data_IF_485492476442
#
_entry.id   IF_485492476442
#
_cell.length_a   1.000
_cell.length_b   1.000
_cell.length_c   1.000
_cell.angle_alpha   90.00
_cell.angle_beta   90.00
_cell.angle_gamma   90.00
#
_symmetry.space_group_name_H-M   'P 1'
#
loop_
_entity.id
_entity.type
_entity.pdbx_description
1 polymer ?
#
# COMPACT_ATOMS: atom_id res chain seq x y z
N UNK A 1 -20.61 -19.65 -13.52
CA UNK A 1 -19.55 -18.95 -13.53
C UNK A 1 -20.01 -17.21 -12.94
N UNK A 2 -20.80 -17.16 -12.23
CA UNK A 2 -21.33 -15.82 -12.07
C UNK A 2 -20.49 -14.98 -10.97
N UNK A 3 -20.19 -15.75 -9.93
CA UNK A 3 -19.08 -15.19 -9.19
C UNK A 3 -17.85 -14.34 -9.60
N UNK A 4 -17.21 -15.39 -10.61
CA UNK A 4 -16.00 -14.82 -11.88
C UNK A 4 -16.28 -13.55 -12.50
N UNK A 5 -17.54 -13.57 -13.14
CA UNK A 5 -18.13 -12.84 -13.80
C UNK A 5 -18.61 -11.07 -12.93
N UNK A 6 -19.04 -11.59 -11.52
CA UNK A 6 -19.11 -10.60 -11.15
C UNK A 6 -17.60 -9.40 -10.51
N UNK A 7 -17.10 -10.13 -9.76
CA UNK A 7 -15.68 -9.86 -9.86
C UNK A 7 -14.82 -9.60 -11.01
N UNK A 8 -15.47 -9.72 -12.01
CA UNK A 8 -14.55 -8.78 -13.10
C UNK A 8 -15.22 -7.86 -13.36
N UNK A 9 -16.94 -7.94 -13.10
CA UNK A 9 -17.38 -6.50 -13.74
C UNK A 9 -17.67 -5.35 -12.35
N UNK A 10 -17.25 -5.91 -10.91
CA UNK A 10 -16.59 -4.67 -10.24
C UNK A 10 -15.60 -4.26 -9.99
N UNK A 11 -14.07 -4.70 -10.72
CA UNK A 11 -12.61 -4.80 -10.91
C UNK A 11 -12.66 -3.85 -12.13
N UNK A 12 -13.78 -3.51 -12.72
CA UNK A 12 -14.01 -2.75 -14.08
C UNK A 12 -14.23 -1.49 -13.87
N UNK A 13 -15.42 -1.90 -13.82
CA UNK A 13 -16.75 -0.73 -13.02
C UNK A 13 -15.94 0.46 -12.49
N UNK A 14 -15.02 -0.10 -11.20
CA UNK A 14 -14.33 0.82 -10.48
C UNK A 14 -13.55 1.62 -11.34
N UNK A 15 -13.09 1.54 -12.71
CA UNK A 15 -11.99 2.01 -13.26
C UNK A 15 -13.00 3.00 -13.79
N UNK A 16 -14.49 3.00 -14.41
CA UNK A 16 -15.00 3.79 -15.24
C UNK A 16 -15.54 5.27 -14.69
N UNK A 17 -15.15 6.35 -15.55
CA UNK A 17 -15.27 7.95 -14.87
C UNK A 17 -16.09 7.89 -14.59
N UNK A 18 -16.61 8.76 -13.60
CA UNK A 18 -18.02 9.05 -12.77
C UNK A 18 -18.51 7.62 -11.51
N UNK A 19 -17.73 6.37 -11.28
CA UNK A 19 -18.35 5.20 -10.29
C UNK A 19 -17.57 5.82 -9.44
N UNK A 20 -16.68 6.04 -9.02
CA UNK A 20 -15.47 6.50 -7.60
C UNK A 20 -15.86 8.66 -8.22
N UNK A 21 -16.02 9.21 -6.31
CA UNK A 21 -16.35 9.98 -6.22
C UNK A 21 -14.71 11.11 -6.06
N UNK A 22 -13.86 9.95 -6.02
CA UNK A 22 -12.48 10.36 -6.46
C UNK A 22 -11.73 9.85 -6.82
N UNK A 23 -11.47 10.16 -8.24
CA UNK A 23 -10.95 9.98 -9.63
C UNK A 23 -9.54 9.39 -9.23
N UNK A 24 -9.05 9.89 -8.21
CA UNK A 24 -7.43 9.42 -7.55
C UNK A 24 -7.48 8.39 -6.87
N UNK A 25 -8.61 8.13 -6.27
CA UNK A 25 -8.63 6.55 -5.57
C UNK A 25 -7.87 5.46 -6.08
N UNK A 26 -8.24 5.40 -7.17
CA UNK A 26 -7.76 4.11 -7.25
C UNK A 26 -6.29 4.03 -7.58
N UNK A 27 -5.71 5.00 -7.41
CA UNK A 27 -4.21 5.24 -8.19
C UNK A 27 -3.70 4.68 -6.72
N UNK A 28 -3.81 4.54 -6.02
CA UNK A 28 -3.35 3.93 -4.53
C UNK A 28 -3.66 2.67 -3.74
N UNK A 29 -4.51 2.23 -4.71
CA UNK A 29 -4.89 0.52 -4.70
C UNK A 29 -3.61 -0.39 -4.76
N UNK A 30 -3.79 -1.40 -4.08
CA UNK A 30 -2.42 -2.44 -4.21
C UNK A 30 -2.40 -2.76 -5.88
N UNK A 31 -1.21 -3.18 -6.16
CA UNK A 31 -0.95 -3.56 -7.74
C UNK A 31 -1.43 -2.48 -8.60
N UNK A 32 -1.66 -1.27 -8.59
CA UNK A 32 -1.87 -0.09 -9.65
C UNK A 32 -0.31 0.63 -9.76
N UNK A 33 -0.12 0.12 -11.00
CA UNK A 33 1.16 0.60 -11.51
C UNK A 33 2.02 2.76 -10.78
N UNK A 34 0.52 3.38 -10.16
CA UNK A 34 1.21 4.72 -9.41
C UNK A 34 1.90 4.28 -8.09
N UNK A 35 1.72 2.38 -8.17
CA UNK A 35 2.09 2.66 -6.82
C UNK A 35 3.67 1.11 -7.29
N UNK A 36 4.19 1.14 -8.37
CA UNK A 36 5.12 0.47 -8.76
C UNK A 36 4.36 -1.16 -8.82
N UNK A 37 2.63 -1.26 -8.86
CA UNK A 37 2.63 -2.51 -8.63
C UNK A 37 2.73 -3.20 -7.37
N UNK A 38 3.22 -2.83 -6.30
CA UNK A 38 2.99 -3.12 -4.76
C UNK A 38 1.91 -3.53 -4.02
N UNK A 39 1.80 -3.81 -3.24
CA UNK A 39 0.85 -3.90 -1.93
C UNK A 39 0.53 -2.56 -1.45
N UNK A 40 -0.33 -2.06 -1.25
CA UNK A 40 -0.89 -0.53 -0.44
C UNK A 40 -0.42 -0.77 1.19
N UNK A 41 -0.03 0.50 1.97
CA UNK A 41 0.35 0.74 3.23
C UNK A 41 -0.67 0.62 4.11
N UNK A 42 -0.85 -0.06 5.70
CA UNK A 42 -1.52 -0.01 6.59
C UNK A 42 -2.21 1.51 6.77
N UNK A 43 -3.74 1.50 6.81
CA UNK A 43 -4.46 2.57 7.02
C UNK A 43 -4.89 3.15 8.26
N UNK A 44 -4.66 4.34 8.83
CA UNK A 44 -5.26 4.73 10.17
C UNK A 44 -6.17 5.55 10.45
N UNK A 45 -7.24 5.59 11.20
CA UNK A 45 -8.41 6.68 11.36
C UNK A 45 -8.79 6.47 13.01
N UNK A 46 -9.43 7.70 13.06
CA UNK A 46 -10.11 7.93 14.54
C UNK A 46 -10.70 6.68 15.37
N UNK A 47 -9.71 6.45 16.77
CA UNK A 47 -9.33 7.53 17.29
C UNK A 47 -7.75 7.50 16.93
N UNK A 48 -6.85 7.72 17.61
CA UNK A 48 -5.14 8.02 17.16
C UNK A 48 -4.84 6.68 18.59
N UNK A 49 -5.38 6.49 18.97
CA UNK A 49 -5.29 5.21 20.01
C UNK A 49 -6.30 4.48 20.08
N UNK A 50 -6.36 3.53 19.92
CA UNK A 50 -7.75 2.53 19.97
C UNK A 50 -7.57 1.25 20.62
N UNK A 51 -8.40 1.06 21.21
CA UNK A 51 -8.39 -0.09 22.11
C UNK A 51 -8.91 -0.92 21.50
N UNK A 52 -8.56 -2.02 20.96
CA UNK A 52 -9.22 -3.41 20.16
C UNK A 52 -8.95 -4.13 20.96
N UNK A 53 -9.83 -5.39 20.57
CA UNK A 53 -10.27 -6.92 21.43
C UNK A 53 -8.28 -7.75 21.32
N UNK A 54 -7.31 -6.99 20.83
CA UNK A 54 -6.25 -7.53 20.85
C UNK A 54 -5.04 -6.61 21.13
N UNK A 55 -5.80 -5.49 21.67
CA UNK A 55 -4.41 -4.70 22.87
C UNK A 55 -4.93 -2.95 22.46
N UNK A 56 -4.50 -2.39 22.57
CA UNK A 56 -3.83 -1.39 22.18
C UNK A 56 -3.24 -0.55 21.08
N UNK A 57 -3.47 -0.26 20.03
CA UNK A 57 -3.18 0.12 18.80
C UNK A 57 -3.13 1.58 18.50
N UNK A 58 -2.04 2.51 18.35
CA UNK A 58 -1.72 3.61 18.39
C UNK A 58 -1.58 3.88 16.95
N UNK A 59 -1.64 5.33 16.51
CA UNK A 59 -1.59 5.57 14.76
C UNK A 59 -0.09 5.94 14.97
N UNK A 60 0.75 5.71 14.12
CA UNK A 60 1.49 5.84 13.83
C UNK A 60 2.66 7.62 14.15
N UNK A 61 3.53 8.36 15.29
CA UNK A 61 3.23 9.77 15.05
C UNK A 61 3.91 10.25 14.06
N UNK A 62 4.42 9.47 12.88
CA UNK A 62 4.22 9.93 11.55
C UNK A 62 3.58 10.88 11.02
N UNK A 63 2.47 9.98 11.02
CA UNK A 63 1.04 9.94 10.47
C UNK A 63 0.00 11.43 11.55
N UNK A 64 0.79 11.37 12.72
CA UNK A 64 0.30 12.48 13.03
C UNK A 64 1.11 14.01 13.08
N UNK A 65 2.12 13.88 12.27
CA UNK A 65 3.18 15.27 12.53
C UNK A 65 2.33 16.19 11.16
N UNK A 66 2.07 15.76 10.42
CA UNK A 66 1.32 16.77 9.10
C UNK A 66 2.46 16.85 8.32
N UNK A 67 3.44 16.16 8.23
CA UNK A 67 4.48 16.24 7.58
C UNK A 67 4.47 15.51 6.00
N UNK A 68 4.06 15.87 5.31
CA UNK A 68 3.88 15.22 3.62
C UNK A 68 4.87 14.48 3.30
N UNK A 69 5.80 14.75 3.55
CA UNK A 69 7.27 14.00 3.19
C UNK A 69 7.76 13.06 3.91
N UNK A 70 7.33 13.07 4.98
CA UNK A 70 7.65 11.87 5.89
C UNK A 70 6.64 10.99 6.00
N UNK A 71 5.42 11.44 5.64
CA UNK A 71 4.32 10.67 5.57
C UNK A 71 4.62 9.51 4.08
N UNK A 72 4.82 10.27 2.84
CA UNK A 72 4.92 9.61 1.82
C UNK A 72 6.23 8.51 1.55
N UNK A 73 7.43 9.09 2.70
CA UNK A 73 8.45 8.24 3.02
C UNK A 73 7.71 7.12 3.80
N UNK A 74 7.45 7.17 4.59
CA UNK A 74 6.72 6.16 5.63
C UNK A 74 5.58 5.35 4.39
N UNK A 75 4.61 5.52 3.70
CA UNK A 75 3.97 4.60 3.15
C UNK A 75 4.75 4.11 2.18
N UNK A 76 5.67 4.55 1.38
CA UNK A 76 6.42 4.26 0.55
C UNK A 76 7.13 2.47 1.51
N UNK A 77 8.12 2.78 2.82
CA UNK A 77 8.14 1.77 3.13
C UNK A 77 7.38 0.94 4.07
N UNK A 78 6.31 1.34 4.10
CA UNK A 78 5.52 0.12 4.47
C UNK A 78 5.07 -0.53 3.42
N UNK A 79 4.45 -0.17 2.20
CA UNK A 79 4.41 -0.89 1.03
C UNK A 79 5.46 -2.22 0.41
N UNK A 80 6.59 -1.25 0.89
CA UNK A 80 7.84 -2.49 0.50
C UNK A 80 7.53 -3.86 1.57
N UNK A 81 7.55 -3.30 3.06
CA UNK A 81 7.72 -4.10 3.72
C UNK A 81 6.45 -5.27 4.00
N UNK A 82 5.00 -4.45 3.77
CA UNK A 82 3.83 -5.68 2.96
C UNK A 82 4.49 -6.74 1.98
N UNK A 83 4.59 -5.97 0.94
CA UNK A 83 4.77 -6.70 -0.28
C UNK A 83 6.09 -7.97 0.11
N UNK A 84 7.23 -7.23 0.31
CA UNK A 84 8.78 -8.31 1.02
C UNK A 84 7.64 -9.64 1.93
N UNK A 85 6.96 -9.01 2.39
CA UNK A 85 6.16 -10.15 3.72
C UNK A 85 5.36 -11.13 2.97
N UNK A 86 4.30 -10.70 2.60
CA UNK A 86 3.22 -10.98 1.95
C UNK A 86 3.21 -11.62 0.11
N UNK A 87 3.80 -10.83 -0.21
CA UNK A 87 3.96 -11.07 -1.87
C UNK A 87 5.20 -11.17 -2.42
N UNK A 88 6.21 -11.66 -2.34
CA UNK A 88 7.63 -11.77 -1.92
C UNK A 88 8.03 -11.90 -3.62
N UNK A 89 7.24 -12.34 -4.39
CA UNK A 89 7.00 -12.99 -5.84
C UNK A 89 6.58 -11.89 -6.64
N UNK A 90 6.04 -10.62 -6.27
CA UNK A 90 5.75 -9.11 -6.43
C UNK A 90 6.70 -8.44 -6.65
N UNK A 91 7.43 -8.62 -5.22
CA UNK A 91 8.48 -7.54 -4.87
C UNK A 91 9.71 -7.91 -6.28
N UNK A 92 9.84 -9.00 -6.22
CA UNK A 92 10.90 -9.60 -7.09
C UNK A 92 10.39 -8.81 -8.39
N UNK A 93 9.12 -9.01 -9.12
CA UNK A 93 8.83 -8.58 -10.25
C UNK A 93 8.92 -7.12 -10.39
N UNK A 94 9.03 -6.48 -9.48
CA UNK A 94 8.86 -4.99 -9.15
C UNK A 94 10.33 -4.40 -9.35
N UNK A 95 11.27 -5.71 -8.62
CA UNK A 95 12.53 -5.02 -8.69
C UNK A 95 13.34 -5.85 -10.22
N UNK A 96 13.11 -6.62 -10.87
CA UNK A 96 13.45 -6.83 -11.77
C UNK A 96 13.10 -5.80 -13.17
N UNK A 97 11.14 -5.23 -12.90
CA UNK A 97 11.31 -4.40 -13.81
C UNK A 97 11.54 -2.87 -13.54
N UNK A 98 12.57 -2.96 -12.52
CA UNK A 98 13.43 -1.50 -12.08
C UNK A 98 12.46 -0.43 -11.35
N UNK A 99 11.48 -1.21 -11.16
CA UNK A 99 10.63 -0.02 -10.06
C UNK A 99 10.63 0.15 -8.71
N UNK A 100 12.07 -0.53 -8.47
CA UNK A 100 12.97 -0.26 -6.75
C UNK A 100 14.10 0.78 -6.86
N UNK A 101 14.05 1.87 -6.23
CA UNK A 101 14.90 3.34 -6.07
C UNK A 101 16.32 2.53 -5.52
N UNK A 102 17.32 3.36 -5.72
CA UNK A 102 18.61 2.95 -4.49
C UNK A 102 18.20 2.79 -3.13
N UNK A 103 17.18 3.66 -2.94
CA UNK A 103 16.87 3.81 -1.45
C UNK A 103 15.82 2.75 -0.99
N UNK A 104 14.85 2.51 -1.66
CA UNK A 104 14.60 1.38 -1.81
C UNK A 104 14.89 0.12 -1.18
N UNK A 105 16.10 -0.16 -2.07
CA UNK A 105 16.44 -1.02 -1.59
C UNK A 105 18.59 -1.15 -0.67
N UNK A 106 18.00 0.36 -0.41
CA UNK A 106 18.93 0.06 0.85
C UNK A 106 17.93 -0.18 2.09
N UNK A 107 16.84 0.77 2.33
CA UNK A 107 15.65 0.40 2.99
C UNK A 107 15.66 -1.22 3.33
N UNK A 108 15.26 -2.11 2.20
CA UNK A 108 15.05 -3.33 2.34
C UNK A 108 15.98 -4.12 3.02
N UNK A 109 17.28 -3.78 2.72
CA UNK A 109 18.58 -4.93 3.09
C UNK A 109 18.80 -4.71 4.88
N UNK A 110 18.01 -2.97 5.12
CA UNK A 110 18.56 -2.72 6.51
C UNK A 110 17.21 -3.27 7.24
N UNK A 111 16.40 -3.72 6.94
CA UNK A 111 14.92 -3.74 7.84
C UNK A 111 14.52 -4.97 7.50
N UNK A 112 14.83 -5.52 6.14
CA UNK A 112 14.45 -6.98 5.79
C UNK A 112 15.33 -7.90 5.91
N UNK A 113 16.29 -7.97 6.15
CA UNK A 113 17.52 -8.84 6.47
C UNK A 113 17.17 -10.11 7.43
N UNK A 114 17.05 -11.24 7.12
CA UNK A 114 17.12 -12.44 8.30
C UNK A 114 18.75 -12.52 8.09
#
# INVERSE_FOLDING_TARGET
GEIAALTLLDAVTRLQPGVLNDEGSHQQDSFNPALDGLLDCPHYTRPEVWQGPSGEVGVPAVLLSGHHGHIDAWRRQQRLAATAKLRPDVLAQVRLAGGLTPQDERWLRDHLSD
#
